data_IF_416247084762
#
_entry.id   IF_416247084762
#
_cell.length_a   1.000
_cell.length_b   1.000
_cell.length_c   1.000
_cell.angle_alpha   90.00
_cell.angle_beta   90.00
_cell.angle_gamma   90.00
#
_symmetry.space_group_name_H-M   'P 1'
#
loop_
_entity.id
_entity.type
_entity.pdbx_description
1 polymer ?
#
# COMPACT_ATOMS: atom_id res chain seq x y z
N UNK A 1 -8.10 50.31 46.61
CA UNK A 1 -9.33 51.31 47.75
C UNK A 1 -10.03 51.27 46.35
N UNK A 2 -11.56 51.34 46.77
CA UNK A 2 -12.48 50.73 46.25
C UNK A 2 -13.43 52.17 45.65
N UNK A 3 -13.95 51.89 44.19
CA UNK A 3 -15.45 52.35 43.84
C UNK A 3 -16.22 54.03 43.89
N UNK A 4 -17.25 54.27 43.21
CA UNK A 4 -17.90 54.03 41.70
C UNK A 4 -18.51 55.05 41.04
N UNK A 5 -18.82 54.92 40.03
CA UNK A 5 -20.12 55.27 39.15
C UNK A 5 -20.27 55.33 37.39
N UNK A 6 -20.98 55.59 36.94
CA UNK A 6 -22.89 54.79 36.59
C UNK A 6 -23.08 54.57 35.49
N UNK A 7 -24.23 53.90 35.85
CA UNK A 7 -25.56 54.13 34.60
C UNK A 7 -26.29 52.70 33.43
N UNK A 8 -27.57 52.88 33.95
CA UNK A 8 -28.37 51.80 32.86
C UNK A 8 -29.61 52.51 32.43
N UNK A 9 -30.07 52.44 31.89
CA UNK A 9 -31.25 52.31 31.12
C UNK A 9 -32.88 53.11 30.81
N UNK A 10 -33.96 52.98 29.97
CA UNK A 10 -35.39 52.30 29.57
C UNK A 10 -35.66 52.68 28.50
N UNK A 11 -36.81 52.14 27.96
CA UNK A 11 -37.80 52.26 26.79
C UNK A 11 -37.43 52.57 25.39
N UNK A 12 -38.58 52.51 24.76
CA UNK A 12 -39.95 51.83 23.96
C UNK A 12 -39.98 51.32 22.98
N UNK A 13 -41.69 51.00 22.37
CA UNK A 13 -41.93 49.88 21.62
C UNK A 13 -43.15 50.33 20.45
N UNK A 14 -42.63 49.42 19.36
CA UNK A 14 -44.08 49.29 18.37
C UNK A 14 -44.32 48.51 17.49
N UNK A 15 -44.73 47.14 17.28
CA UNK A 15 -45.28 46.17 15.59
C UNK A 15 -46.13 45.65 15.44
N UNK A 16 -47.00 45.72 15.23
CA UNK A 16 -48.53 44.82 15.25
C UNK A 16 -48.09 43.28 14.55
N UNK A 17 -49.22 42.61 15.07
CA UNK A 17 -49.51 41.36 14.61
C UNK A 17 -50.72 41.05 13.71
N UNK A 18 -50.48 39.88 12.54
CA UNK A 18 -50.91 39.77 12.36
C UNK A 18 -50.74 38.15 11.84
N UNK A 19 -51.80 37.38 12.26
CA UNK A 19 -51.89 35.95 12.35
C UNK A 19 -52.34 35.41 10.72
N UNK A 20 -51.95 34.62 10.17
CA UNK A 20 -52.71 34.21 8.79
C UNK A 20 -52.68 32.07 9.62
N UNK A 21 -54.21 31.69 9.33
CA UNK A 21 -54.30 30.36 10.03
C UNK A 21 -54.04 29.47 8.75
N UNK A 22 -52.98 28.13 8.68
CA UNK A 22 -52.94 27.21 7.91
C UNK A 22 -51.79 26.24 7.75
N UNK A 23 -51.84 25.09 8.33
CA UNK A 23 -50.19 23.91 8.18
C UNK A 23 -48.96 24.04 9.08
N UNK A 24 -48.62 23.61 9.50
CA UNK A 24 -47.72 23.55 10.42
C UNK A 24 -45.91 23.30 9.90
N UNK A 25 -45.09 24.17 9.82
CA UNK A 25 -43.33 24.52 9.50
C UNK A 25 -43.23 22.89 10.09
N UNK A 26 -42.83 22.25 9.34
CA UNK A 26 -41.54 20.94 9.42
C UNK A 26 -40.32 21.79 9.78
N UNK A 27 -39.94 21.86 11.21
CA UNK A 27 -38.49 22.39 11.93
C UNK A 27 -37.23 21.19 11.25
N UNK A 28 -36.63 21.48 10.59
CA UNK A 28 -35.54 21.02 10.04
C UNK A 28 -34.04 21.35 10.51
N UNK A 29 -34.04 20.94 12.03
CA UNK A 29 -32.89 21.13 13.03
C UNK A 29 -31.42 20.26 12.32
N UNK A 30 -30.55 20.98 11.50
CA UNK A 30 -29.27 20.61 10.99
C UNK A 30 -28.77 20.91 10.16
N UNK A 31 -28.45 22.31 9.69
CA UNK A 31 -28.12 22.95 8.83
C UNK A 31 -26.33 23.12 9.62
N UNK A 32 -25.14 23.11 9.12
CA UNK A 32 -24.23 23.65 9.85
C UNK A 32 -23.90 25.44 9.42
N UNK A 33 -23.58 25.90 10.65
CA UNK A 33 -23.56 27.62 10.29
C UNK A 33 -22.59 28.12 9.24
N UNK A 34 -22.70 28.38 8.40
CA UNK A 34 -21.85 29.78 7.31
C UNK A 34 -21.23 30.41 8.09
N UNK A 35 -20.01 30.76 8.33
CA UNK A 35 -19.28 31.86 8.36
C UNK A 35 -19.44 33.57 7.70
N UNK A 36 -20.44 34.22 9.13
CA UNK A 36 -20.86 36.01 8.41
C UNK A 36 -19.24 36.44 7.85
N UNK A 37 -19.18 37.21 6.77
CA UNK A 37 -18.52 37.88 6.64
C UNK A 37 -18.79 39.12 4.89
N UNK A 38 -18.69 40.27 4.96
CA UNK A 38 -19.37 41.49 4.25
C UNK A 38 -20.24 40.95 2.97
N UNK A 39 -20.95 41.57 3.41
CA UNK A 39 -21.67 42.65 2.00
C UNK A 39 -20.86 43.28 1.42
N UNK A 40 -20.65 43.09 -0.17
CA UNK A 40 -20.23 43.98 -1.33
C UNK A 40 -21.36 43.98 -1.95
N UNK A 41 -22.57 45.22 -2.69
CA UNK A 41 -23.35 45.04 -3.49
C UNK A 41 -23.72 43.93 -4.55
N UNK A 42 -24.83 43.74 -4.84
CA UNK A 42 -25.18 43.12 -6.04
C UNK A 42 -25.79 44.43 -6.27
N UNK A 43 -25.72 44.41 -7.92
CA UNK A 43 -26.72 45.40 -8.94
C UNK A 43 -26.76 43.75 -9.55
N UNK A 44 -28.45 43.86 -10.14
CA UNK A 44 -29.25 43.45 -11.08
C UNK A 44 -28.59 43.13 -12.25
N UNK A 45 -27.92 41.44 -12.40
CA UNK A 45 -28.22 41.48 -13.48
C UNK A 45 -28.77 39.93 -13.70
N UNK A 46 -29.96 39.62 -14.55
CA UNK A 46 -30.84 38.29 -14.97
C UNK A 46 -30.08 38.61 -16.51
N UNK A 47 -29.10 37.46 -16.48
CA UNK A 47 -29.11 36.57 -18.25
C UNK A 47 -28.02 35.95 -17.77
N UNK A 48 -28.49 34.39 -18.23
CA UNK A 48 -27.31 33.45 -18.50
C UNK A 48 -25.96 32.97 -18.16
N UNK A 49 -26.28 31.83 -16.66
CA UNK A 49 -25.58 31.19 -16.45
C UNK A 49 -25.70 30.18 -16.23
N UNK A 50 -25.68 28.81 -17.30
CA UNK A 50 -25.11 27.55 -17.25
C UNK A 50 -25.10 27.24 -15.81
N UNK A 51 -25.93 26.51 -15.23
CA UNK A 51 -25.43 25.52 -13.70
C UNK A 51 -24.18 24.72 -13.68
N UNK A 52 -23.34 25.35 -12.90
CA UNK A 52 -22.07 24.60 -12.47
C UNK A 52 -22.41 23.70 -12.08
N UNK A 53 -22.85 22.27 -12.47
CA UNK A 53 -22.96 21.13 -11.71
C UNK A 53 -22.40 20.69 -11.23
N UNK A 54 -22.68 20.08 -10.01
CA UNK A 54 -22.03 19.43 -9.18
C UNK A 54 -20.94 18.13 -9.41
N UNK A 55 -19.80 18.23 -9.45
CA UNK A 55 -18.73 16.98 -9.57
C UNK A 55 -19.43 15.81 -9.49
N UNK A 56 -19.95 14.74 -10.06
CA UNK A 56 -20.11 13.39 -9.59
C UNK A 56 -21.89 13.11 -10.55
N UNK A 57 -22.81 14.05 -10.70
CA UNK A 57 -24.19 14.48 -10.74
C UNK A 57 -23.93 13.47 -12.33
N UNK A 58 -22.88 13.54 -13.32
CA UNK A 58 -23.26 12.21 -14.32
C UNK A 58 -23.43 10.56 -14.23
N UNK A 59 -22.76 10.42 -13.14
CA UNK A 59 -22.96 8.83 -12.62
C UNK A 59 -24.07 8.73 -11.85
N UNK A 60 -24.91 9.78 -11.47
CA UNK A 60 -26.31 9.50 -10.58
C UNK A 60 -27.27 8.79 -11.54
N UNK A 61 -27.23 9.56 -12.81
CA UNK A 61 -28.10 9.27 -13.96
C UNK A 61 -28.16 7.52 -14.84
N UNK A 62 -26.81 7.02 -14.02
CA UNK A 62 -27.19 5.54 -14.74
C UNK A 62 -27.78 4.71 -13.77
N UNK A 63 -28.46 3.64 -14.88
CA UNK A 63 -29.95 3.06 -14.36
C UNK A 63 -31.02 3.53 -14.46
N UNK A 64 -31.10 5.06 -14.93
CA UNK A 64 -32.44 5.52 -15.20
C UNK A 64 -32.88 5.52 -16.14
N UNK A 65 -34.15 5.27 -16.37
CA UNK A 65 -34.89 4.36 -17.35
C UNK A 65 -34.86 5.83 -18.81
N UNK A 66 -34.76 5.78 -20.23
CA UNK A 66 -34.97 6.65 -20.83
C UNK A 66 -36.53 6.55 -21.57
N UNK A 67 -37.17 7.39 -22.17
CA UNK A 67 -38.08 6.85 -23.41
C UNK A 67 -38.01 7.82 -24.79
N UNK A 68 -37.59 7.74 -25.75
CA UNK A 68 -37.63 7.69 -26.72
C UNK A 68 -38.49 7.40 -28.34
N UNK A 69 -38.61 8.85 -29.19
CA UNK A 69 -39.62 8.04 -29.63
C UNK A 69 -38.87 8.49 -31.39
N UNK A 70 -39.30 7.20 -31.94
CA UNK A 70 -38.38 6.68 -32.98
C UNK A 70 -39.93 6.83 -34.32
N UNK A 71 -39.84 7.53 -35.01
CA UNK A 71 -41.25 8.02 -35.81
C UNK A 71 -42.34 7.53 -35.57
N UNK A 72 -43.16 6.38 -35.84
CA UNK A 72 -44.08 6.07 -34.93
C UNK A 72 -44.03 5.23 -33.70
N UNK A 73 -43.33 4.92 -33.21
CA UNK A 73 -42.46 4.23 -32.22
C UNK A 73 -42.22 4.26 -30.99
N UNK A 74 -42.30 4.28 -30.38
CA UNK A 74 -42.02 4.29 -28.49
C UNK A 74 -40.42 3.29 -28.48
N UNK A 75 -39.67 4.08 -28.33
CA UNK A 75 -38.22 3.26 -27.33
C UNK A 75 -38.38 3.04 -25.93
N UNK A 76 -38.55 2.43 -25.15
CA UNK A 76 -37.41 2.32 -23.59
C UNK A 76 -36.13 1.84 -23.51
N UNK A 77 -35.33 2.50 -23.11
CA UNK A 77 -34.11 2.31 -22.50
C UNK A 77 -33.72 2.63 -21.19
N UNK A 78 -32.16 2.55 -20.92
CA UNK A 78 -31.39 2.29 -19.49
C UNK A 78 -30.29 3.38 -19.97
N UNK A 79 -29.78 4.01 -19.27
CA UNK A 79 -28.59 4.80 -19.09
C UNK A 79 -27.98 4.26 -18.20
N UNK A 80 -26.91 2.94 -19.29
CA UNK A 80 -25.92 2.08 -18.32
C UNK A 80 -24.70 2.67 -18.55
N UNK A 81 -23.99 3.61 -18.96
CA UNK A 81 -22.50 4.30 -18.25
C UNK A 81 -22.89 6.05 -18.58
N UNK A 82 -21.35 6.73 -17.65
CA UNK A 82 -21.53 8.03 -17.81
C UNK A 82 -19.90 7.51 -17.94
N UNK A 83 -19.82 8.56 -19.36
CA UNK A 83 -17.95 8.69 -19.32
C UNK A 83 -17.28 10.09 -18.65
N UNK A 84 -16.87 9.96 -17.76
CA UNK A 84 -16.43 11.46 -16.96
C UNK A 84 -15.27 12.17 -18.01
N UNK A 85 -14.64 11.38 -18.67
CA UNK A 85 -13.40 12.43 -20.60
C UNK A 85 -14.26 12.87 -21.06
N UNK A 86 -15.48 12.26 -21.77
CA UNK A 86 -16.08 12.84 -22.94
C UNK A 86 -17.64 13.36 -22.36
N UNK A 87 -17.76 13.07 -21.20
CA UNK A 87 -19.09 13.88 -20.98
C UNK A 87 -20.66 13.28 -21.60
N UNK A 88 -20.80 12.18 -22.04
CA UNK A 88 -21.31 11.45 -22.46
C UNK A 88 -21.89 10.51 -22.05
N UNK A 89 -23.55 10.12 -22.11
CA UNK A 89 -24.24 8.92 -21.65
C UNK A 89 -24.58 7.84 -22.26
N UNK A 90 -24.61 7.12 -21.98
CA UNK A 90 -24.78 5.39 -23.07
C UNK A 90 -25.63 5.18 -22.89
N UNK A 91 -26.52 4.97 -23.61
CA UNK A 91 -28.15 4.34 -23.49
C UNK A 91 -27.88 3.23 -24.04
N UNK A 92 -29.13 2.02 -23.71
CA UNK A 92 -29.22 0.55 -24.16
C UNK A 92 -30.39 1.25 -24.34
N UNK A 93 -30.82 0.42 -25.39
CA UNK A 93 -32.69 0.65 -25.60
C UNK A 93 -33.04 -1.17 -25.71
N UNK A 94 -34.45 -1.21 -25.46
CA UNK A 94 -35.03 -2.95 -25.19
C UNK A 94 -34.62 -3.76 -26.67
N UNK A 95 -34.20 -3.31 -27.53
CA UNK A 95 -33.70 -3.80 -29.48
C UNK A 95 -32.45 -4.39 -29.15
N UNK A 96 -31.50 -3.88 -27.89
CA UNK A 96 -30.65 -4.01 -27.67
C UNK A 96 -29.63 -2.98 -28.71
N UNK A 97 -29.91 -2.30 -29.41
CA UNK A 97 -29.31 -0.52 -30.13
C UNK A 97 -28.79 -0.12 -28.90
N UNK A 98 -27.95 0.77 -29.04
CA UNK A 98 -27.34 1.98 -28.17
C UNK A 98 -26.64 2.86 -28.81
N UNK A 99 -26.96 4.00 -27.68
CA UNK A 99 -26.98 5.03 -28.57
C UNK A 99 -25.79 6.69 -27.15
N UNK A 100 -24.97 6.89 -27.47
CA UNK A 100 -24.28 7.97 -26.85
C UNK A 100 -24.68 9.38 -27.03
N UNK A 101 -25.52 9.75 -25.93
CA UNK A 101 -25.88 11.01 -25.68
C UNK A 101 -25.03 12.15 -25.06
N UNK A 102 -25.23 13.01 -25.29
CA UNK A 102 -25.18 14.15 -24.20
C UNK A 102 -26.04 15.05 -23.51
N UNK A 103 -25.82 15.61 -22.70
CA UNK A 103 -26.59 16.24 -21.62
C UNK A 103 -28.13 16.64 -22.09
N UNK A 104 -28.02 17.47 -22.88
CA UNK A 104 -29.20 18.24 -23.84
C UNK A 104 -30.05 17.38 -24.40
N UNK A 105 -29.44 16.09 -24.54
CA UNK A 105 -30.20 15.08 -25.55
C UNK A 105 -30.61 14.00 -24.35
N UNK A 106 -30.74 13.59 -23.67
CA UNK A 106 -30.55 13.00 -22.68
C UNK A 106 -31.63 13.19 -21.40
N UNK A 107 -31.61 14.53 -21.08
CA UNK A 107 -32.59 15.37 -21.15
C UNK A 107 -34.06 15.31 -21.64
N UNK A 108 -33.91 15.26 -23.03
CA UNK A 108 -35.55 15.25 -23.43
C UNK A 108 -35.96 13.90 -23.16
N UNK A 109 -35.14 13.07 -23.03
CA UNK A 109 -35.67 10.90 -23.47
C UNK A 109 -35.62 10.86 -22.38
N UNK A 110 -35.17 11.79 -21.02
CA UNK A 110 -35.43 11.32 -19.70
C UNK A 110 -36.82 10.95 -18.86
N UNK A 111 -37.35 9.84 -18.58
CA UNK A 111 -38.31 9.14 -17.98
C UNK A 111 -38.40 10.47 -16.67
N UNK A 112 -39.93 10.74 -16.66
CA UNK A 112 -40.08 11.67 -15.49
C UNK A 112 -39.70 10.66 -14.16
N UNK A 113 -39.60 11.33 -13.12
CA UNK A 113 -38.82 10.65 -11.68
C UNK A 113 -40.53 10.19 -11.25
N UNK A 114 -40.77 9.11 -11.30
CA UNK A 114 -41.89 8.35 -10.45
C UNK A 114 -41.59 8.67 -8.71
N UNK A 115 -42.71 9.59 -8.69
CA UNK A 115 -42.13 10.33 -7.41
C UNK A 115 -43.07 9.56 -6.42
N UNK A 116 -43.99 8.53 -7.16
CA UNK A 116 -44.93 7.74 -6.15
C UNK A 116 -44.40 6.32 -5.76
N UNK A 117 -43.11 6.61 -5.70
CA UNK A 117 -42.34 5.16 -5.35
C UNK A 117 -41.82 5.52 -3.58
N UNK A 118 -42.22 5.29 -2.52
CA UNK A 118 -42.20 5.33 -1.51
C UNK A 118 -40.83 5.26 -1.16
N UNK A 119 -39.81 5.91 -0.79
CA UNK A 119 -38.71 6.30 0.17
C UNK A 119 -37.91 4.84 0.41
N UNK A 120 -38.87 4.42 1.49
CA UNK A 120 -38.29 2.66 1.71
C UNK A 120 -38.57 2.08 0.67
N UNK A 121 -38.70 1.78 -0.24
CA UNK A 121 -38.45 0.91 -1.69
C UNK A 121 -37.68 1.25 -2.12
N UNK A 122 -37.00 2.56 -2.52
CA UNK A 122 -35.85 2.87 -2.78
C UNK A 122 -34.33 2.75 -1.86
N UNK A 123 -34.42 2.97 -0.74
CA UNK A 123 -33.89 1.88 -0.04
C UNK A 123 -33.69 0.66 0.08
N UNK A 124 -35.05 -0.06 0.10
CA UNK A 124 -34.54 -1.53 0.08
C UNK A 124 -33.89 -1.99 -1.49
N UNK A 125 -34.47 -1.87 -2.27
CA UNK A 125 -33.62 -1.68 -3.91
C UNK A 125 -32.32 -1.73 -3.74
N UNK A 126 -31.95 -0.68 -3.44
CA UNK A 126 -30.42 0.09 -2.90
C UNK A 126 -29.69 -0.62 -2.23
N UNK A 127 -30.48 -1.47 -1.13
CA UNK A 127 -29.60 -2.39 0.08
C UNK A 127 -29.61 -4.04 -0.27
N UNK A 128 -30.43 -4.39 -1.29
CA UNK A 128 -30.62 -4.96 -2.22
C UNK A 128 -30.07 -5.30 -3.44
N UNK A 129 -29.84 -4.21 -3.83
CA UNK A 129 -28.42 -4.27 -5.02
C UNK A 129 -26.78 -3.83 -4.71
N UNK A 130 -26.54 -3.30 -3.06
CA UNK A 130 -25.56 -3.72 -2.40
C UNK A 130 -25.08 -5.20 -1.71
N UNK A 131 -26.10 -5.85 -1.43
CA UNK A 131 -26.44 -7.14 -0.88
C UNK A 131 -25.60 -8.05 -1.99
N UNK A 132 -26.44 -7.82 -3.48
CA UNK A 132 -26.50 -8.55 -4.59
C UNK A 132 -24.95 -8.68 -5.16
N UNK A 133 -23.88 -7.42 -4.84
CA UNK A 133 -22.45 -7.33 -5.13
C UNK A 133 -21.90 -7.56 -4.38
N UNK A 134 -21.94 -7.72 -2.60
CA UNK A 134 -21.45 -8.24 -2.39
C UNK A 134 -21.34 -9.72 -1.60
N UNK A 135 -22.29 -10.55 -2.00
CA UNK A 135 -23.41 -11.81 -2.11
C UNK A 135 -22.17 -12.60 -2.87
N UNK A 136 -22.27 -12.20 -3.99
CA UNK A 136 -21.61 -13.18 -5.35
C UNK A 136 -20.15 -14.00 -5.15
N UNK A 137 -19.99 -14.13 -4.12
CA UNK A 137 -18.68 -15.11 -4.05
C UNK A 137 -19.12 -16.30 -5.12
N UNK A 138 -19.03 -15.97 -6.24
CA UNK A 138 -18.56 -17.29 -7.56
C UNK A 138 -18.15 -18.37 -7.21
N UNK A 139 -18.46 -19.28 -7.19
CA UNK A 139 -17.86 -20.74 -7.33
C UNK A 139 -16.53 -20.76 -8.52
N UNK A 140 -15.52 -20.83 -7.86
CA UNK A 140 -14.22 -20.40 -9.45
C UNK A 140 -14.61 -21.42 -10.66
N UNK A 141 -14.90 -20.09 -11.27
CA UNK A 141 -15.01 -19.62 -12.63
C UNK A 141 -14.05 -20.27 -13.85
N UNK A 142 -14.60 -21.30 -14.41
CA UNK A 142 -13.18 -22.23 -15.26
C UNK A 142 -12.47 -21.06 -16.43
N UNK A 143 -13.84 -19.80 -16.91
CA UNK A 143 -13.28 -18.85 -17.60
C UNK A 143 -11.92 -17.86 -16.35
N UNK A 144 -12.08 -17.72 -15.37
CA UNK A 144 -11.22 -17.17 -14.51
C UNK A 144 -9.77 -18.21 -14.99
N UNK A 145 -9.94 -19.44 -14.56
CA UNK A 145 -8.65 -20.35 -14.51
C UNK A 145 -8.19 -20.29 -16.00
N UNK A 146 -8.86 -20.28 -16.99
CA UNK A 146 -8.57 -20.10 -18.48
C UNK A 146 -8.05 -18.98 -18.89
N UNK A 147 -8.22 -17.96 -18.42
CA UNK A 147 -7.27 -16.24 -18.00
C UNK A 147 -5.98 -15.85 -17.44
N UNK A 148 -6.29 -16.41 -16.35
CA UNK A 148 -5.00 -17.37 -15.82
C UNK A 148 -3.91 -18.09 -16.10
N UNK A 149 -4.58 -18.96 -16.73
CA UNK A 149 -3.46 -20.18 -17.43
C UNK A 149 -2.87 -19.26 -18.87
N UNK A 150 -3.56 -18.40 -19.91
CA UNK A 150 -3.37 -17.70 -20.59
C UNK A 150 -2.32 -16.30 -20.26
N UNK A 151 -2.39 -15.81 -19.56
CA UNK A 151 -1.90 -14.44 -18.87
C UNK A 151 -0.05 -15.75 -18.36
N UNK A 152 0.12 -16.73 -17.42
CA UNK A 152 0.66 -17.41 -17.46
C UNK A 152 1.76 -17.73 -18.71
N UNK A 153 1.61 -17.94 -20.21
CA UNK A 153 2.04 -18.81 -20.99
C UNK A 153 3.46 -17.51 -21.07
N UNK A 154 2.95 -16.50 -20.72
CA UNK A 154 4.44 -14.97 -21.21
C UNK A 154 5.36 -15.28 -19.85
N UNK A 155 5.11 -15.21 -18.93
CA UNK A 155 6.54 -15.61 -18.12
C UNK A 155 6.95 -17.27 -17.91
N UNK A 156 6.24 -18.28 -18.33
CA UNK A 156 6.45 -19.38 -18.76
C UNK A 156 8.09 -19.19 -19.79
N UNK A 157 7.85 -18.44 -20.72
CA UNK A 157 8.14 -18.80 -22.12
C UNK A 157 9.40 -17.81 -21.57
N UNK A 158 9.48 -16.69 -20.47
CA UNK A 158 10.60 -16.25 -19.83
C UNK A 158 11.88 -16.85 -19.31
N UNK A 159 11.60 -18.52 -18.82
CA UNK A 159 11.98 -19.12 -18.84
C UNK A 159 13.41 -19.75 -19.57
N UNK A 160 13.20 -19.14 -20.69
CA UNK A 160 14.53 -19.55 -21.56
C UNK A 160 15.72 -18.79 -21.06
N UNK A 161 15.68 -17.99 -20.63
CA UNK A 161 16.63 -17.19 -20.19
C UNK A 161 16.98 -17.78 -18.96
N UNK A 162 16.49 -18.44 -17.73
CA UNK A 162 16.77 -19.20 -16.95
C UNK A 162 17.99 -20.39 -17.13
N UNK A 163 16.96 -21.11 -18.33
CA UNK A 163 17.23 -21.93 -18.87
C UNK A 163 18.81 -22.11 -19.18
N UNK A 164 18.96 -20.83 -20.34
CA UNK A 164 20.64 -20.47 -20.26
C UNK A 164 21.35 -20.22 -19.58
N UNK A 165 20.61 -20.00 -18.41
CA UNK A 165 21.68 -19.61 -17.09
C UNK A 165 22.43 -20.68 -16.79
N UNK A 166 21.28 -22.01 -16.65
CA UNK A 166 21.84 -23.32 -15.62
C UNK A 166 22.34 -23.73 -16.42
N UNK A 167 22.08 -23.55 -18.35
CA UNK A 167 23.34 -24.11 -18.87
C UNK A 167 24.68 -23.27 -18.87
N UNK A 168 25.20 -22.16 -18.69
CA UNK A 168 25.84 -21.56 -17.93
C UNK A 168 26.69 -21.98 -17.05
N UNK A 169 25.79 -22.03 -16.59
CA UNK A 169 26.02 -22.97 -14.51
C UNK A 169 26.55 -24.13 -14.73
N UNK A 170 26.19 -24.98 -15.27
CA UNK A 170 26.51 -26.24 -15.50
C UNK A 170 27.87 -26.17 -16.23
N UNK A 171 28.20 -25.49 -17.26
CA UNK A 171 29.25 -25.50 -18.72
C UNK A 171 30.31 -24.88 -17.54
N UNK A 172 30.58 -23.88 -16.42
CA UNK A 172 31.36 -23.72 -15.68
C UNK A 172 31.21 -24.36 -14.46
N UNK A 173 30.83 -25.50 -14.20
CA UNK A 173 30.85 -26.48 -13.19
C UNK A 173 30.38 -25.17 -11.65
N UNK A 174 29.51 -24.67 -11.56
CA UNK A 174 29.40 -23.71 -10.16
C UNK A 174 28.48 -24.48 -9.53
N UNK A 175 27.61 -25.45 -9.74
CA UNK A 175 27.21 -26.37 -8.46
C UNK A 175 26.00 -25.65 -8.63
N UNK A 176 25.22 -25.01 -9.28
CA UNK A 176 24.40 -24.25 -8.81
C UNK A 176 23.13 -24.30 -9.35
N UNK A 177 23.21 -25.55 -10.52
CA UNK A 177 21.80 -25.81 -11.40
C UNK A 177 20.65 -26.31 -10.46
N UNK A 178 20.71 -27.19 -9.45
CA UNK A 178 19.43 -27.74 -9.20
C UNK A 178 19.10 -26.44 -7.77
N UNK A 179 19.38 -25.68 -7.36
CA UNK A 179 19.56 -24.43 -6.22
C UNK A 179 18.89 -23.34 -7.43
N UNK A 180 19.49 -23.22 -8.54
CA UNK A 180 18.44 -21.98 -9.72
C UNK A 180 16.99 -22.59 -9.85
N UNK A 181 17.14 -23.94 -10.18
CA UNK A 181 15.58 -24.37 -10.86
C UNK A 181 14.90 -24.37 -9.94
N UNK A 182 15.04 -25.00 -8.52
CA UNK A 182 14.53 -24.91 -7.15
C UNK A 182 13.81 -23.67 -7.24
N UNK A 183 14.76 -22.88 -7.08
CA UNK A 183 14.92 -21.65 -6.54
C UNK A 183 13.54 -20.96 -7.10
N UNK A 184 13.89 -21.25 -8.64
CA UNK A 184 12.77 -20.23 -9.73
C UNK A 184 11.13 -20.73 -9.55
N UNK A 185 11.20 -22.47 -9.70
CA UNK A 185 9.93 -22.81 -9.18
C UNK A 185 9.25 -22.83 -8.00
N UNK A 186 10.09 -22.47 -6.93
CA UNK A 186 9.64 -22.07 -5.51
C UNK A 186 8.94 -20.59 -5.98
N UNK A 187 9.71 -19.45 -6.65
CA UNK A 187 9.30 -18.14 -6.50
C UNK A 187 8.13 -18.15 -7.18
N UNK A 188 8.25 -18.88 -8.43
CA UNK A 188 6.94 -18.67 -9.65
C UNK A 188 5.32 -19.34 -8.51
N UNK A 189 5.56 -20.44 -7.60
CA UNK A 189 4.40 -20.92 -6.65
C UNK A 189 4.52 -19.70 -5.62
N UNK A 190 5.15 -19.28 -4.98
CA UNK A 190 4.86 -18.43 -4.03
C UNK A 190 4.28 -17.01 -4.58
N UNK A 191 4.81 -16.34 -5.69
CA UNK A 191 4.32 -15.08 -6.40
C UNK A 191 2.59 -16.02 -6.58
N UNK A 192 2.73 -16.77 -7.40
CA UNK A 192 1.10 -17.06 -7.53
C UNK A 192 0.32 -17.11 -6.13
N UNK A 193 0.84 -18.08 -5.64
CA UNK A 193 -0.04 -17.95 -3.86
C UNK A 193 -0.14 -16.36 -3.36
N UNK A 194 0.81 -15.47 -3.18
CA UNK A 194 0.96 -14.25 -2.77
C UNK A 194 -0.19 -13.21 -3.69
N UNK A 195 -0.29 -13.57 -4.67
CA UNK A 195 -0.74 -12.53 -5.45
C UNK A 195 -2.31 -12.88 -4.87
N UNK A 196 -3.00 -14.28 -4.90
CA UNK A 196 -4.18 -14.79 -4.30
C UNK A 196 -4.29 -14.04 -3.02
N UNK A 197 -3.64 -14.58 -2.27
CA UNK A 197 -3.57 -14.06 -0.36
C UNK A 197 -3.79 -12.36 -0.94
N UNK A 198 -3.25 -11.79 -1.13
CA UNK A 198 -3.55 -10.13 -1.34
C UNK A 198 -4.48 -9.92 -1.54
N UNK A 199 -5.07 -10.55 -2.61
CA UNK A 199 -6.72 -9.81 -3.09
C UNK A 199 -7.34 -10.30 -2.07
N UNK A 200 -7.72 -11.10 -1.02
CA UNK A 200 -8.40 -11.28 -0.10
C UNK A 200 -8.02 -10.49 1.10
N UNK A 201 -6.55 -9.93 1.62
CA UNK A 201 -5.98 -8.88 2.60
C UNK A 201 -6.75 -7.65 1.87
N UNK A 202 -6.62 -7.38 0.83
CA UNK A 202 -7.14 -5.74 0.30
C UNK A 202 -8.50 -5.51 0.92
N UNK A 203 -9.05 -6.59 0.34
CA UNK A 203 -10.75 -6.45 0.93
C UNK A 203 -10.69 -6.10 2.17
N UNK A 204 -10.51 -6.63 3.31
CA UNK A 204 -10.04 -6.70 4.79
C UNK A 204 -9.87 -4.99 5.71
N UNK A 205 -10.86 -5.13 6.00
CA UNK A 205 -10.20 -3.30 7.03
C UNK A 205 -10.06 -3.38 8.15
N UNK A 206 -9.35 -4.31 8.50
CA UNK A 206 -9.05 -4.61 10.24
C UNK A 206 -7.56 -4.64 10.19
N UNK A 207 -7.07 -3.77 10.70
CA UNK A 207 -5.96 -3.44 10.72
C UNK A 207 -4.79 -5.05 11.21
N UNK A 208 -5.58 -5.62 12.24
CA UNK A 208 -5.24 -7.57 13.16
C UNK A 208 -4.08 -7.82 11.54
N UNK A 209 -5.12 -8.08 10.10
CA UNK A 209 -4.38 -8.57 8.86
C UNK A 209 -3.08 -8.12 8.47
N UNK A 210 -3.16 -6.57 8.81
CA UNK A 210 -1.62 -6.08 8.38
C UNK A 210 -0.42 -6.58 9.06
N UNK A 211 -0.78 -6.35 10.77
CA UNK A 211 0.09 -7.00 11.82
C UNK A 211 0.60 -8.51 11.53
N UNK A 212 -0.27 -9.32 11.38
CA UNK A 212 -0.58 -10.79 11.23
C UNK A 212 0.47 -11.08 9.66
N UNK A 213 0.43 -10.39 8.66
CA UNK A 213 1.13 -10.75 7.44
C UNK A 213 2.54 -10.05 7.50
N UNK A 214 2.87 -8.83 8.25
CA UNK A 214 4.24 -8.31 9.17
C UNK A 214 4.86 -9.40 9.52
N UNK A 215 4.21 -9.37 10.69
CA UNK A 215 4.78 -10.70 11.05
C UNK A 215 5.31 -12.41 10.42
N UNK A 216 4.46 -12.26 10.09
CA UNK A 216 4.64 -13.74 8.64
C UNK A 216 6.51 -13.33 8.02
N UNK A 217 6.18 -12.22 7.12
CA UNK A 217 6.75 -11.52 6.49
C UNK A 217 8.56 -11.64 7.28
N UNK A 218 8.38 -10.98 8.77
CA UNK A 218 9.35 -10.86 9.54
C UNK A 218 9.70 -12.41 9.44
N UNK A 219 9.33 -13.56 10.18
CA UNK A 219 9.20 -14.60 10.74
C UNK A 219 10.28 -15.41 9.28
N UNK A 220 9.51 -15.12 8.06
CA UNK A 220 10.25 -15.98 6.90
C UNK A 220 11.49 -15.45 6.99
N UNK A 221 11.47 -14.16 6.81
CA UNK A 221 12.79 -13.30 7.30
C UNK A 221 14.14 -14.33 7.44
N UNK A 222 13.50 -13.85 9.10
CA UNK A 222 14.24 -13.77 10.68
C UNK A 222 14.91 -15.44 10.14
N UNK A 223 14.19 -16.29 10.03
CA UNK A 223 14.44 -17.89 9.16
C UNK A 223 15.24 -18.19 8.29
N UNK A 224 15.09 -17.43 6.77
CA UNK A 224 15.87 -17.09 5.48
C UNK A 224 17.08 -16.31 5.70
N UNK A 225 17.52 -15.23 7.03
CA UNK A 225 18.66 -14.82 6.62
C UNK A 225 19.12 -15.58 8.13
N UNK A 226 18.80 -15.98 9.08
CA UNK A 226 19.41 -17.10 9.93
C UNK A 226 20.54 -18.48 9.36
N UNK A 227 19.07 -18.98 7.97
CA UNK A 227 20.00 -19.58 7.78
C UNK A 227 21.09 -19.73 6.28
N UNK A 228 21.27 -18.35 6.25
CA UNK A 228 22.12 -17.75 5.74
C UNK A 228 23.62 -17.71 6.50
N UNK A 229 23.14 -17.48 7.23
CA UNK A 229 24.40 -17.78 8.18
C UNK A 229 24.20 -18.73 9.38
N UNK A 230 24.37 -20.27 8.99
CA UNK A 230 23.87 -21.61 9.37
C UNK A 230 25.16 -21.44 10.39
N UNK A 231 26.12 -21.25 10.76
CA UNK A 231 27.21 -21.57 12.08
C UNK A 231 27.26 -20.86 12.88
N UNK A 232 26.35 -19.54 12.80
CA UNK A 232 25.83 -18.58 13.93
C UNK A 232 24.95 -19.06 15.06
N UNK A 233 25.32 -19.40 16.02
CA UNK A 233 24.56 -20.08 16.83
C UNK A 233 23.07 -18.99 17.29
N UNK A 234 22.25 -20.00 17.77
CA UNK A 234 20.90 -19.41 17.64
C UNK A 234 20.46 -17.77 16.52
N UNK A 235 21.36 -18.75 15.38
CA UNK A 235 21.39 -17.43 14.01
C UNK A 235 19.82 -16.69 13.73
N UNK A 236 18.74 -17.64 13.41
CA UNK A 236 17.65 -17.72 13.38
C UNK A 236 16.87 -16.48 14.09
N UNK A 237 17.00 -16.82 15.65
CA UNK A 237 16.37 -15.93 16.52
C UNK A 237 17.37 -14.49 16.18
N UNK A 238 18.70 -14.81 16.78
CA UNK A 238 19.22 -13.03 16.33
C UNK A 238 18.71 -12.18 15.15
N UNK A 239 18.64 -13.09 14.21
CA UNK A 239 18.28 -12.44 12.68
C UNK A 239 17.03 -12.06 12.36
N UNK A 240 16.01 -12.57 13.19
CA UNK A 240 14.88 -12.78 13.41
C UNK A 240 13.73 -11.35 14.07
N UNK A 241 15.14 -11.05 15.42
CA UNK A 241 14.96 -9.96 16.46
C UNK A 241 15.41 -9.03 15.70
N UNK A 242 16.62 -8.91 14.99
CA UNK A 242 17.46 -7.96 14.76
C UNK A 242 16.66 -7.18 13.46
N UNK A 243 16.00 -8.11 12.57
CA UNK A 243 14.94 -7.43 11.63
C UNK A 243 13.81 -7.00 12.24
N UNK A 244 13.22 -7.26 13.08
CA UNK A 244 11.75 -7.05 13.88
C UNK A 244 11.99 -5.60 14.26
N UNK A 245 13.26 -5.62 15.17
CA UNK A 245 13.30 -4.56 15.98
C UNK A 245 13.54 -3.39 14.69
N UNK A 246 14.52 -3.09 13.74
CA UNK A 246 15.09 -2.50 12.52
C UNK A 246 13.77 -2.19 11.98
N UNK A 247 12.99 -2.93 11.42
CA UNK A 247 12.10 -2.57 10.20
C UNK A 247 10.55 -2.17 11.36
N UNK A 248 10.69 -2.69 12.64
CA UNK A 248 9.78 -1.88 13.36
C UNK A 248 9.93 -0.17 13.52
N UNK A 249 10.86 0.06 14.21
CA UNK A 249 11.63 1.41 14.34
C UNK A 249 11.52 2.39 13.20
N UNK A 250 11.27 1.64 12.07
CA UNK A 250 11.13 2.58 10.88
C UNK A 250 10.12 2.78 10.32
N UNK A 251 8.88 1.26 10.47
CA UNK A 251 7.54 1.50 10.35
C UNK A 251 6.76 2.71 11.36
N UNK A 252 7.18 2.01 12.60
CA UNK A 252 6.95 3.29 13.93
C UNK A 252 7.01 4.44 13.13
N UNK A 253 8.35 4.89 12.91
CA UNK A 253 8.63 6.49 12.42
C UNK A 253 7.76 6.85 11.49
N UNK A 254 7.39 6.04 9.99
CA UNK A 254 6.68 6.53 9.26
C UNK A 254 5.19 6.59 9.57
N UNK A 255 4.37 6.09 10.20
CA UNK A 255 3.23 6.46 10.86
C UNK A 255 3.11 7.29 11.86
N UNK A 256 4.00 7.59 12.56
CA UNK A 256 4.10 8.91 13.27
C UNK A 256 4.01 9.88 12.73
N UNK A 257 5.04 9.84 10.68
CA UNK A 257 5.30 10.91 10.46
C UNK A 257 3.66 11.11 9.59
N UNK A 258 3.08 10.24 9.40
CA UNK A 258 2.09 10.38 8.24
C UNK A 258 2.35 10.53 6.64
N UNK A 259 3.64 9.51 6.54
CA UNK A 259 4.18 9.98 5.14
C UNK A 259 2.67 9.12 3.95
N UNK A 260 2.53 8.10 4.37
CA UNK A 260 1.26 7.43 3.46
C UNK A 260 -0.31 6.80 4.54
N UNK A 261 -0.96 6.68 3.74
CA UNK A 261 -2.17 6.18 4.78
C UNK A 261 -2.07 5.17 4.98
N UNK A 262 -2.43 4.58 6.39
CA UNK A 262 -2.14 3.10 7.18
C UNK A 262 -3.43 2.14 6.18
N UNK A 263 -2.71 2.16 5.15
CA UNK A 263 -3.90 0.65 4.92
C UNK A 263 -3.61 -0.19 3.68
N UNK A 264 -3.62 -1.39 3.54
CA UNK A 264 -3.43 -2.35 3.41
C UNK A 264 -2.39 -2.58 2.13
N UNK A 265 -2.94 -1.87 1.46
CA UNK A 265 -2.25 -1.62 -0.39
C UNK A 265 -1.13 -0.71 -0.69
N UNK A 266 -0.83 -0.25 0.38
CA UNK A 266 0.53 0.48 0.84
C UNK A 266 1.37 -0.14 1.99
N UNK A 267 1.26 -0.60 3.04
CA UNK A 267 1.66 -0.91 4.20
C UNK A 267 2.44 -2.44 3.91
N UNK A 268 1.53 -3.43 3.59
CA UNK A 268 1.90 -4.62 3.15
C UNK A 268 3.19 -4.66 2.25
N UNK A 269 3.28 -4.26 0.82
CA UNK A 269 4.54 -3.98 -0.33
C UNK A 269 5.37 -3.61 0.06
N UNK A 270 5.40 -1.86 0.77
CA UNK A 270 6.30 -1.22 1.74
C UNK A 270 7.02 -2.14 2.90
N UNK A 271 6.16 -2.71 3.91
CA UNK A 271 6.95 -3.59 5.00
C UNK A 271 7.81 -5.19 3.95
N UNK A 272 7.20 -5.67 2.82
CA UNK A 272 7.67 -6.72 2.27
C UNK A 272 9.04 -6.72 1.84
N UNK A 273 8.90 -4.93 0.96
CA UNK A 273 10.33 -4.43 0.47
C UNK A 273 11.51 -4.49 1.53
N UNK A 274 11.01 -3.73 2.61
CA UNK A 274 12.01 -3.28 3.89
C UNK A 274 12.43 -4.53 4.28
N UNK A 275 11.36 -5.72 4.92
CA UNK A 275 11.62 -6.71 5.46
C UNK A 275 12.72 -7.71 4.59
N UNK A 276 12.31 -7.52 3.73
CA UNK A 276 13.56 -8.88 2.05
C UNK A 276 15.30 -7.82 2.57
N UNK A 277 15.07 -6.62 2.15
CA UNK A 277 16.26 -6.00 2.30
C UNK A 277 17.25 -6.00 3.43
N UNK A 278 16.27 -5.75 4.68
CA UNK A 278 16.47 -6.19 6.07
C UNK A 278 17.22 -7.71 6.27
N UNK A 279 16.59 -8.05 6.03
CA UNK A 279 17.03 -9.93 5.65
C UNK A 279 17.92 -10.31 4.70
N UNK A 280 18.05 -9.49 3.79
CA UNK A 280 19.58 -9.61 2.92
C UNK A 280 21.05 -8.89 3.54
N UNK A 281 20.74 -8.12 4.05
CA UNK A 281 21.49 -7.28 4.62
C UNK A 281 21.96 -7.73 6.26
N UNK A 282 20.78 -8.41 6.56
CA UNK A 282 21.58 -9.02 7.98
C UNK A 282 22.16 -10.59 7.93
N UNK A 283 21.56 -11.03 6.76
CA UNK A 283 22.03 -12.54 6.52
C UNK A 283 23.69 -11.99 5.86
N UNK A 284 24.17 -10.88 5.45
CA UNK A 284 25.24 -10.96 4.82
C UNK A 284 26.15 -10.75 6.18
N UNK A 285 25.83 -9.88 6.94
CA UNK A 285 26.36 -9.23 7.76
C UNK A 285 26.47 -10.64 8.97
N UNK A 286 26.02 -11.25 9.43
CA UNK A 286 25.70 -12.25 10.18
C UNK A 286 26.84 -13.11 9.53
N UNK A 287 26.56 -13.50 8.01
CA UNK A 287 28.07 -14.81 8.14
C UNK A 287 29.25 -14.36 8.13
N UNK A 288 29.03 -12.37 7.23
CA UNK A 288 30.72 -12.08 7.14
C UNK A 288 31.49 -11.90 8.40
N UNK A 289 30.59 -11.13 9.74
CA UNK A 289 31.20 -11.04 10.75
C UNK A 289 31.99 -12.25 11.47
N UNK A 290 31.05 -13.32 11.31
CA UNK A 290 31.82 -15.03 11.68
C UNK A 290 32.84 -15.88 11.11
N UNK A 291 32.66 -15.36 9.57
CA UNK A 291 33.98 -15.73 8.75
C UNK A 291 35.54 -14.88 9.11
N UNK A 292 35.03 -13.66 9.51
CA UNK A 292 36.31 -13.00 9.49
C UNK A 292 36.63 -13.31 10.70
N UNK A 293 36.31 -13.43 11.66
CA UNK A 293 36.39 -13.76 13.07
C UNK A 293 36.96 -15.25 13.07
N UNK A 294 36.82 -15.69 12.11
CA UNK A 294 37.50 -17.26 12.46
C UNK A 294 38.52 -17.17 11.55
N UNK A 295 38.45 -16.09 10.48
CA UNK A 295 39.74 -16.00 9.84
C UNK A 295 41.12 -15.06 10.54
N UNK A 296 40.16 -14.10 11.76
CA UNK A 296 41.12 -13.44 12.14
C UNK A 296 41.17 -13.85 13.59
N UNK A 297 40.67 -14.80 13.98
CA UNK A 297 41.07 -15.53 15.23
C UNK A 297 42.15 -15.69 16.26
N UNK A 298 43.54 -15.84 15.93
CA UNK A 298 44.68 -15.04 16.46
C UNK A 298 44.74 -13.69 16.88
N UNK A 299 44.25 -13.23 16.23
CA UNK A 299 44.59 -11.35 16.46
C UNK A 299 43.12 -11.05 17.57
N UNK A 300 42.03 -11.69 17.51
CA UNK A 300 41.00 -11.48 18.62
C UNK A 300 41.36 -12.38 19.42
N UNK A 301 41.99 -13.82 19.62
CA UNK A 301 42.50 -14.08 21.05
C UNK A 301 43.75 -13.41 21.38
N UNK A 302 44.78 -13.04 20.85
CA UNK A 302 45.93 -12.04 21.30
C UNK A 302 45.31 -10.41 22.25
N UNK A 303 44.39 -9.99 21.30
CA UNK A 303 43.64 -8.92 22.24
C UNK A 303 43.26 -9.36 22.93
N UNK A 304 42.09 -10.40 23.17
CA UNK A 304 41.97 -10.56 24.37
C UNK A 304 42.69 -10.94 25.72
N UNK A 305 43.58 -11.35 25.66
CA UNK A 305 44.96 -11.87 25.77
C UNK A 305 45.27 -11.27 26.92
N UNK A 306 45.45 -9.71 26.02
CA UNK A 306 46.32 -8.22 26.26
C UNK A 306 44.74 -7.31 27.38
N UNK A 307 43.86 -8.12 27.36
CA UNK A 307 42.43 -7.28 28.34
C UNK A 307 41.91 -6.80 27.84
N UNK A 308 41.95 -6.55 26.10
CA UNK A 308 40.49 -6.29 25.64
C UNK A 308 39.43 -6.90 25.89
N UNK A 309 38.33 -6.12 26.28
CA UNK A 309 36.71 -6.61 25.78
C UNK A 309 36.62 -7.39 24.72
N UNK A 310 35.61 -8.03 24.41
CA UNK A 310 35.15 -8.77 22.93
C UNK A 310 34.84 -7.22 22.37
N UNK A 311 33.99 -6.94 22.30
CA UNK A 311 33.54 -5.85 21.81
C UNK A 311 34.69 -4.92 21.17
N UNK A 312 35.93 -4.52 21.80
CA UNK A 312 37.07 -3.63 21.26
C UNK A 312 37.81 -5.27 20.49
N UNK A 313 37.97 -6.13 20.36
CA UNK A 313 38.56 -7.31 20.12
C UNK A 313 38.31 -7.46 18.52
N UNK A 314 36.62 -7.29 18.40
CA UNK A 314 35.79 -7.57 17.15
C UNK A 314 35.53 -6.26 16.09
N UNK A 315 35.91 -5.13 16.76
CA UNK A 315 35.30 -3.64 16.39
C UNK A 315 35.61 -3.89 14.57
N UNK A 316 37.21 -3.90 13.91
CA UNK A 316 37.00 -3.86 13.12
C UNK A 316 36.37 -5.19 11.78
N UNK A 317 35.83 -6.12 12.55
CA UNK A 317 35.83 -7.14 11.85
C UNK A 317 33.90 -6.62 11.57
N UNK A 318 33.45 -6.59 12.65
CA UNK A 318 31.97 -5.54 12.64
C UNK A 318 32.03 -4.56 11.43
N UNK A 319 32.89 -3.60 11.65
CA UNK A 319 32.73 -2.60 10.95
C UNK A 319 32.96 -3.29 9.13
N UNK A 320 33.91 -4.24 8.96
CA UNK A 320 34.06 -4.42 7.96
C UNK A 320 32.80 -5.82 7.07
N UNK A 321 31.98 -6.11 8.07
CA UNK A 321 31.18 -6.83 7.93
C UNK A 321 29.96 -5.90 7.62
N UNK A 322 29.37 -5.40 8.44
CA UNK A 322 28.68 -3.98 8.24
C UNK A 322 28.72 -2.97 6.53
N UNK A 323 30.34 -2.82 6.42
CA UNK A 323 30.12 -2.22 5.16
C UNK A 323 29.86 -3.05 3.68
N UNK A 324 30.46 -4.09 4.13
CA UNK A 324 30.63 -4.94 3.01
C UNK A 324 29.06 -5.33 2.41
N UNK A 325 28.03 -5.81 3.97
CA UNK A 325 26.27 -5.93 3.82
C UNK A 325 25.70 -4.78 3.15
N UNK A 326 25.90 -3.40 3.43
CA UNK A 326 25.59 -2.45 3.50
C UNK A 326 25.81 -1.37 2.06
N UNK A 327 26.83 -2.23 1.15
CA UNK A 327 27.51 -1.46 -0.01
C UNK A 327 26.31 -1.68 -1.08
N UNK A 328 25.61 -2.98 -0.96
CA UNK A 328 24.44 -2.81 -2.50
C UNK A 328 23.22 -2.09 -2.24
N UNK A 329 22.89 -1.72 -0.76
CA UNK A 329 22.00 -0.74 -0.27
C UNK A 329 22.35 0.82 -0.78
N UNK A 330 23.73 1.06 -0.28
CA UNK A 330 24.29 2.34 -0.66
C UNK A 330 24.26 2.31 -2.45
N UNK A 331 24.70 1.87 -3.09
CA UNK A 331 25.24 1.52 -4.35
C UNK A 331 23.60 1.52 -5.26
N UNK A 332 22.76 1.22 -5.01
CA UNK A 332 21.10 1.18 -5.15
C UNK A 332 20.77 2.66 -4.90
N UNK A 333 20.82 3.27 -3.71
CA UNK A 333 20.97 4.68 -3.69
C UNK A 333 21.41 5.62 -4.55
N UNK A 334 22.71 5.88 -4.82
CA UNK A 334 23.14 6.57 -5.84
C UNK A 334 22.99 6.40 -7.57
N UNK A 335 22.47 5.09 -7.42
CA UNK A 335 21.79 4.60 -8.74
C UNK A 335 20.33 5.04 -9.70
N UNK A 336 19.57 4.48 -8.67
CA UNK A 336 18.28 5.19 -8.48
C UNK A 336 17.66 5.97 -9.17
N UNK A 337 17.38 6.07 -10.38
CA UNK A 337 16.43 7.26 -11.02
C UNK A 337 17.38 7.40 -11.92
N UNK A 338 18.61 7.17 -12.18
CA UNK A 338 19.77 7.38 -13.23
C UNK A 338 19.75 5.95 -14.39
N UNK A 339 20.24 4.59 -13.50
CA UNK A 339 19.90 3.64 -14.73
C UNK A 339 18.85 2.81 -14.28
N UNK A 340 18.05 2.69 -13.24
CA UNK A 340 17.03 1.80 -12.86
C UNK A 340 16.30 2.44 -12.06
N UNK A 341 14.66 2.46 -13.23
CA UNK A 341 13.68 2.83 -11.87
C UNK A 341 12.91 1.85 -11.19
N UNK A 342 12.89 1.96 -9.84
CA UNK A 342 12.46 0.91 -9.46
C UNK A 342 11.08 0.30 -9.36
N UNK A 343 10.79 -0.99 -9.58
CA UNK A 343 9.30 -1.41 -10.60
C UNK A 343 8.10 -1.44 -9.32
N UNK A 344 8.29 -0.92 -8.78
CA UNK A 344 7.12 -0.38 -7.51
C UNK A 344 6.64 1.19 -8.06
N UNK A 345 8.13 2.33 -8.75
CA UNK A 345 7.68 3.12 -9.47
C UNK A 345 7.05 3.06 -10.52
N UNK A 346 7.72 2.53 -11.27
CA UNK A 346 7.44 2.19 -12.63
C UNK A 346 5.90 1.37 -12.73
N UNK A 347 6.06 0.76 -11.81
CA UNK A 347 4.63 -0.08 -11.97
C UNK A 347 3.31 1.08 -11.88
N UNK A 348 3.42 2.10 -10.93
CA UNK A 348 2.66 3.21 -10.76
C UNK A 348 2.38 4.11 -11.87
N UNK A 349 3.64 4.30 -12.55
CA UNK A 349 3.29 5.06 -13.66
C UNK A 349 2.87 4.23 -14.71
N UNK A 350 2.85 3.04 -14.93
CA UNK A 350 2.62 2.23 -15.88
C UNK A 350 0.62 2.09 -15.55
N UNK A 351 0.34 2.25 -14.01
CA UNK A 351 -0.75 2.50 -13.72
C UNK A 351 -1.46 3.59 -13.83
N UNK A 352 -1.12 4.10 -14.21
CA UNK A 352 -1.46 5.67 -14.78
C UNK A 352 -1.04 6.84 -13.87
N UNK A 353 -0.79 6.37 -12.54
CA UNK A 353 -0.42 7.55 -11.63
C UNK A 353 0.72 8.76 -12.01
N UNK A 354 0.89 10.11 -11.34
CA UNK A 354 1.50 11.05 -12.09
C UNK A 354 2.78 10.76 -11.88
N UNK A 355 3.95 10.48 -12.74
CA UNK A 355 5.23 10.37 -12.24
C UNK A 355 6.12 11.00 -11.25
N UNK A 356 4.85 12.18 -10.40
CA UNK A 356 5.62 13.26 -9.15
C UNK A 356 5.46 12.66 -8.08
N UNK A 357 3.98 12.43 -8.21
CA UNK A 357 3.59 11.03 -7.00
C UNK A 357 4.27 9.81 -7.20
N UNK A 358 5.13 9.38 -8.26
CA UNK A 358 5.54 7.84 -7.83
C UNK A 358 6.76 8.23 -7.19
N UNK A 359 7.21 9.38 -7.98
CA UNK A 359 8.54 9.89 -7.06
C UNK A 359 8.77 10.14 -5.82
N UNK A 360 7.49 10.81 -5.40
CA UNK A 360 7.64 11.35 -3.96
C UNK A 360 7.46 9.68 -3.47
N UNK A 361 6.67 9.17 -3.46
CA UNK A 361 6.30 7.36 -3.05
C UNK A 361 8.17 6.87 -2.95
N UNK A 362 8.70 7.10 -3.93
CA UNK A 362 9.88 6.22 -4.04
C UNK A 362 11.02 6.90 -2.95
N UNK A 363 11.05 7.97 -3.32
CA UNK A 363 12.02 8.83 -2.03
C UNK A 363 11.95 8.24 -0.86
N UNK A 364 10.71 8.16 -0.62
CA UNK A 364 10.93 7.66 1.22
C UNK A 364 11.05 6.27 1.08
N UNK A 365 10.45 5.32 0.33
CA UNK A 365 11.01 4.02 0.68
C UNK A 365 12.27 3.98 0.52
N UNK A 366 12.71 4.67 -0.56
CA UNK A 366 14.45 4.35 0.03
C UNK A 366 14.97 4.66 0.64
N UNK A 367 14.45 5.70 1.66
CA UNK A 367 15.07 6.03 3.12
C UNK A 367 15.05 5.27 3.64
N UNK A 368 13.93 4.53 3.73
CA UNK A 368 13.17 3.73 4.80
C UNK A 368 14.00 1.91 4.50
N UNK A 369 14.38 1.77 3.31
CA UNK A 369 15.08 0.68 2.88
C UNK A 369 16.54 0.86 3.85
N UNK A 370 17.02 2.00 3.20
CA UNK A 370 18.29 2.44 3.71
C UNK A 370 18.30 2.31 5.34
N UNK A 371 17.34 3.01 6.02
CA UNK A 371 17.07 3.24 7.64
C UNK A 371 16.88 1.54 8.45
N UNK A 372 15.79 1.30 7.56
CA UNK A 372 15.19 -0.08 8.55
C UNK A 372 17.18 -1.52 8.11
N UNK A 373 17.73 -1.41 6.97
CA UNK A 373 18.44 -2.30 7.16
C UNK A 373 19.67 -2.05 7.49
N UNK A 374 20.35 -0.61 8.14
CA UNK A 374 20.96 -0.19 8.75
C UNK A 374 20.68 -0.11 10.37
N UNK A 375 19.89 -0.23 10.51
CA UNK A 375 19.66 -0.81 12.13
C UNK A 375 19.28 -2.17 12.43
N UNK A 376 18.80 -3.07 11.30
CA UNK A 376 18.81 -4.32 11.72
C UNK A 376 20.31 -5.01 10.80
N UNK A 377 20.95 -4.33 10.72
CA UNK A 377 22.29 -4.82 10.70
C UNK A 377 23.09 -4.96 11.56
N UNK A 378 23.27 -3.17 12.34
CA UNK A 378 23.71 -3.07 13.53
C UNK A 378 23.30 -3.96 14.75
N UNK A 379 22.14 -4.03 14.93
CA UNK A 379 21.24 -4.85 16.10
C UNK A 379 22.06 -6.41 15.91
N UNK A 380 21.83 -6.89 14.73
CA UNK A 380 22.37 -8.28 14.45
C UNK A 380 23.67 -8.03 15.07
N UNK A 381 24.55 -7.63 14.53
CA UNK A 381 26.16 -7.70 15.86
C UNK A 381 26.12 -7.62 16.75
N UNK A 382 24.99 -6.67 17.85
CA UNK A 382 24.79 -6.80 18.96
C UNK A 382 24.27 -7.92 19.50
N UNK A 383 23.40 -8.26 18.64
CA UNK A 383 22.98 -9.84 19.40
C UNK A 383 23.73 -11.38 19.03
N UNK A 384 24.70 -10.97 18.03
CA UNK A 384 25.64 -12.08 17.42
C UNK A 384 26.60 -11.86 18.58
N UNK A 385 26.93 -11.11 18.95
CA UNK A 385 28.32 -10.21 19.82
C UNK A 385 28.68 -11.97 20.68
N UNK A 386 27.63 -11.55 21.76
CA UNK A 386 27.27 -12.48 23.12
C UNK A 386 27.27 -14.56 22.75
N UNK A 387 27.24 -14.37 21.71
CA UNK A 387 26.97 -16.00 20.84
C UNK A 387 28.52 -16.20 20.39
N UNK A 388 29.77 -15.86 20.62
CA UNK A 388 30.80 -15.98 19.82
C UNK A 388 31.53 -15.75 21.10
N UNK A 389 31.34 -15.53 22.03
CA UNK A 389 32.48 -15.69 23.46
C UNK A 389 31.54 -16.05 25.04
N UNK A 390 32.35 -17.30 26.06
CA UNK A 390 31.79 -16.98 27.24
C UNK A 390 31.67 -16.11 27.59
N UNK A 391 30.98 -16.36 28.64
CA UNK A 391 30.27 -15.60 30.18
C UNK A 391 32.15 -14.94 30.97
N UNK A 392 33.06 -15.56 30.57
CA UNK A 392 34.52 -15.35 30.73
C UNK A 392 35.31 -14.58 29.84
N UNK A 393 35.01 -14.17 28.82
CA UNK A 393 35.95 -13.18 27.29
C UNK A 393 36.56 -14.42 26.84
N UNK A 394 36.39 -15.72 26.56
CA UNK A 394 36.93 -16.56 26.05
C UNK A 394 36.09 -16.80 24.50
N UNK A 395 36.82 -16.95 23.43
CA UNK A 395 36.15 -17.30 22.22
C UNK A 395 35.93 -18.74 22.78
N UNK A 396 34.79 -19.07 21.70
CA UNK A 396 34.05 -20.19 21.76
C UNK A 396 34.12 -21.09 20.49
N UNK A 397 35.47 -22.44 20.87
CA UNK A 397 35.74 -22.45 19.44
C UNK A 397 35.16 -23.28 19.16
N UNK A 398 33.71 -24.08 19.72
CA UNK A 398 32.93 -24.86 19.32
C UNK A 398 31.79 -24.17 17.92
N UNK A 399 31.70 -22.57 17.99
CA UNK A 399 31.25 -22.15 17.18
C UNK A 399 31.77 -21.80 15.57
N UNK A 400 33.54 -22.31 15.97
CA UNK A 400 33.79 -21.99 14.72
C UNK A 400 34.56 -23.57 14.30
N UNK A 401 34.51 -24.26 14.85
CA UNK A 401 35.12 -26.42 14.49
C UNK A 401 34.44 -26.82 13.83
N UNK A 402 32.97 -26.28 13.37
CA UNK A 402 32.16 -26.96 12.51
C UNK A 402 32.26 -26.45 11.38
N UNK A 403 33.28 -27.48 10.56
CA UNK A 403 33.27 -27.66 9.08
C UNK A 403 32.43 -29.26 8.57
#
# INVERSE_FOLDING_TARGET
MNNPCNDDLLETSSTGSFEIPGEPAIVINGLPSLPSSDAKLIPSIVTDAQPQRLAGFGKWLEGRSVEKQFGERLFYGKVIQYDEETRWYRVEYEDGDFEDLEWPELEEVLAPLDVNMPLRALAIKMIKRKQKSVQKTAPMDWQWLSEFLKGMIQPVLALAVVVLAVVLSYLQRLGLEWEMVYSIFRAFLQLSIVGFVLQFIFNQKNALWIILAYLFMVGVAGYTAGQRAKHVPRGKYVAGLSILVGTAITMFLLVILRVFPFTPRYIIPVAGMMVGNAMTVTGVTMKKLRDDIKIQLNLVETALALGATPRQATVQQVKRALVIALSPVLDNAKTVGLISLPGAMTGLIMGGASPLEAIQLQIVVMNMLMGASTVSSIMSTYLCWPSFFTKAYQLETAVFSVD
#
